data_IF_795523144058
#
_entry.id   IF_795523144058
#
_cell.length_a   1.000
_cell.length_b   1.000
_cell.length_c   1.000
_cell.angle_alpha   90.00
_cell.angle_beta   90.00
_cell.angle_gamma   90.00
#
_symmetry.space_group_name_H-M   'P 1'
#
loop_
_entity.id
_entity.type
_entity.pdbx_description
1 polymer ?
#
# COMPACT_ATOMS: atom_id res chain seq x y z
N UNK A 1 -6.80 -24.68 -16.72
CA UNK A 1 -6.16 -24.24 -15.28
C UNK A 1 -7.13 -22.98 -14.53
N UNK A 2 -6.95 -22.47 -13.18
CA UNK A 2 -7.41 -21.63 -12.85
C UNK A 2 -6.54 -20.02 -12.44
N UNK A 3 -5.89 -19.39 -12.81
CA UNK A 3 -5.01 -18.86 -12.21
C UNK A 3 -4.84 -17.32 -11.08
N UNK A 4 -4.04 -17.45 -10.21
CA UNK A 4 -4.38 -16.22 -9.27
C UNK A 4 -6.25 -16.27 -8.98
N UNK A 5 -6.59 -17.17 -8.20
CA UNK A 5 -8.18 -17.51 -8.10
C UNK A 5 -8.33 -16.96 -6.72
N UNK A 6 -9.39 -16.05 -6.80
CA UNK A 6 -10.14 -15.01 -5.78
C UNK A 6 -11.17 -15.24 -5.80
N UNK A 7 -11.60 -15.59 -4.63
CA UNK A 7 -13.13 -16.16 -4.04
C UNK A 7 -13.16 -15.27 -2.61
N UNK A 8 -13.92 -14.55 -2.25
CA UNK A 8 -14.00 -13.59 -1.10
C UNK A 8 -15.13 -13.64 -0.42
N UNK A 9 -15.62 -14.18 0.66
CA UNK A 9 -16.52 -14.89 1.61
C UNK A 9 -18.06 -14.31 1.10
N UNK A 10 -17.89 -13.13 0.63
CA UNK A 10 -19.48 -13.01 -0.39
C UNK A 10 -19.46 -13.58 -1.46
N UNK A 11 -18.43 -14.03 -2.51
CA UNK A 11 -18.87 -14.49 -3.57
C UNK A 11 -19.18 -16.32 -3.49
N UNK A 12 -18.51 -16.34 -2.47
CA UNK A 12 -18.14 -18.11 -2.21
C UNK A 12 -19.49 -17.87 -1.03
N UNK A 13 -20.81 -17.34 -0.44
CA UNK A 13 -22.06 -17.33 -0.01
C UNK A 13 -22.81 -17.44 -1.39
N UNK A 14 -22.53 -16.70 -2.52
CA UNK A 14 -23.32 -17.18 -3.52
C UNK A 14 -22.96 -18.52 -4.30
N UNK A 15 -21.54 -18.72 -4.34
CA UNK A 15 -21.31 -19.83 -5.06
C UNK A 15 -21.67 -21.46 -4.57
N UNK A 16 -22.25 -20.86 -3.21
CA UNK A 16 -22.78 -22.32 -2.32
C UNK A 16 -24.35 -21.98 -2.27
N UNK A 17 -24.77 -21.59 -3.02
CA UNK A 17 -26.30 -21.63 -2.76
C UNK A 17 -26.25 -22.14 -4.15
N UNK A 18 -25.23 -22.51 -5.34
CA UNK A 18 -25.41 -23.01 -6.58
C UNK A 18 -24.65 -24.31 -6.42
N UNK A 19 -24.22 -24.90 -5.82
CA UNK A 19 -23.37 -25.57 -4.91
C UNK A 19 -22.81 -26.82 -6.23
N UNK A 20 -23.67 -26.86 -7.04
CA UNK A 20 -23.98 -28.20 -7.84
C UNK A 20 -23.54 -28.15 -9.10
N UNK A 21 -23.72 -26.68 -9.53
CA UNK A 21 -22.95 -25.97 -10.54
C UNK A 21 -21.89 -25.40 -10.61
N UNK A 22 -21.22 -25.15 -9.36
CA UNK A 22 -20.06 -24.60 -8.38
C UNK A 22 -19.37 -25.79 -8.97
N UNK A 23 -19.78 -26.85 -8.06
CA UNK A 23 -18.95 -28.38 -8.18
C UNK A 23 -18.70 -28.65 -9.85
N UNK A 24 -19.69 -28.46 -11.04
CA UNK A 24 -19.35 -29.02 -12.36
C UNK A 24 -18.36 -27.95 -12.66
N UNK A 25 -17.78 -26.39 -12.76
CA UNK A 25 -17.44 -25.60 -13.24
C UNK A 25 -15.72 -25.64 -12.49
N UNK A 26 -15.83 -25.85 -11.21
CA UNK A 26 -14.52 -25.87 -10.49
C UNK A 26 -13.92 -27.23 -10.53
N UNK A 27 -14.29 -28.54 -10.80
CA UNK A 27 -13.94 -29.53 -11.21
C UNK A 27 -13.54 -29.59 -12.65
N UNK A 28 -13.92 -28.96 -13.52
CA UNK A 28 -13.34 -28.86 -14.74
C UNK A 28 -11.84 -28.50 -14.89
N UNK A 29 -10.91 -27.28 -13.99
CA UNK A 29 -9.80 -27.05 -13.78
C UNK A 29 -9.25 -28.10 -13.11
N UNK A 30 -8.00 -28.90 -13.89
CA UNK A 30 -7.13 -29.16 -13.54
C UNK A 30 -6.21 -28.94 -12.49
N UNK A 31 -6.13 -27.48 -11.95
CA UNK A 31 -5.48 -26.90 -10.96
C UNK A 31 -5.77 -25.98 -11.28
N UNK A 32 -6.42 -25.35 -9.86
CA UNK A 32 -6.69 -23.42 -8.78
C UNK A 32 -5.46 -23.31 -8.69
N UNK A 33 -4.72 -22.24 -8.98
CA UNK A 33 -3.91 -21.49 -8.39
C UNK A 33 -4.52 -20.81 -7.61
N UNK A 34 -5.06 -20.61 -6.10
CA UNK A 34 -5.37 -19.43 -5.30
C UNK A 34 -4.58 -18.30 -5.10
N UNK A 35 -5.05 -17.19 -4.95
CA UNK A 35 -4.60 -16.02 -4.50
C UNK A 35 -4.35 -15.35 -3.05
N UNK A 36 -4.67 -16.54 -2.16
CA UNK A 36 -5.00 -16.66 -0.87
C UNK A 36 -5.45 -17.85 -0.42
N UNK A 37 -4.98 -18.07 1.32
CA UNK A 37 -5.50 -19.20 2.16
C UNK A 37 -6.85 -19.39 1.99
N UNK A 38 -7.91 -18.04 2.21
CA UNK A 38 -9.21 -18.17 2.12
C UNK A 38 -9.89 -18.77 0.69
N UNK A 39 -9.24 -18.26 -0.16
CA UNK A 39 -9.35 -18.47 -1.46
C UNK A 39 -9.36 -19.83 -1.63
N UNK A 40 -8.16 -20.68 -1.27
CA UNK A 40 -7.69 -21.95 -1.50
C UNK A 40 -8.85 -22.76 -0.77
N UNK A 41 -9.46 -22.62 1.32
CA UNK A 41 -9.96 -23.23 1.42
C UNK A 41 -11.71 -23.02 0.71
N UNK A 42 -12.22 -21.89 0.22
CA UNK A 42 -13.18 -21.29 -0.77
C UNK A 42 -13.25 -22.87 -2.03
N UNK A 43 -12.55 -22.83 -3.31
CA UNK A 43 -12.53 -23.21 -4.09
C UNK A 43 -12.48 -24.94 -3.83
N UNK A 44 -11.86 -25.29 -2.74
CA UNK A 44 -11.99 -26.51 -1.88
C UNK A 44 -13.41 -27.02 -1.32
N UNK A 45 -13.62 -26.10 -1.04
CA UNK A 45 -15.16 -26.34 -0.74
C UNK A 45 -16.21 -26.32 -1.85
N UNK A 46 -16.07 -25.52 -3.04
CA UNK A 46 -16.77 -25.65 -4.28
C UNK A 46 -16.18 -26.76 -4.97
N UNK A 47 -15.65 -27.50 -4.99
CA UNK A 47 -15.02 -28.60 -5.53
C UNK A 47 -14.28 -29.04 -6.22
N UNK A 48 -13.22 -27.79 -6.62
CA UNK A 48 -12.11 -28.08 -7.19
C UNK A 48 -11.73 -29.07 -6.65
N UNK A 49 -10.78 -29.78 -7.82
CA UNK A 49 -9.92 -31.39 -7.29
C UNK A 49 -8.24 -30.52 -6.63
N UNK A 50 -7.34 -30.14 -7.40
CA UNK A 50 -6.07 -29.84 -6.99
C UNK A 50 -6.12 -28.38 -6.95
N UNK A 51 -5.50 -27.92 -6.15
CA UNK A 51 -5.53 -26.22 -5.46
C UNK A 51 -4.37 -26.37 -5.43
N UNK A 52 -3.05 -25.81 -5.59
CA UNK A 52 -2.30 -24.73 -5.66
C UNK A 52 -2.12 -23.27 -5.07
N UNK A 53 -1.34 -22.85 -3.47
CA UNK A 53 -0.92 -21.74 -3.17
C UNK A 53 0.38 -21.38 -2.85
N UNK A 54 0.57 -20.36 -3.86
CA UNK A 54 2.50 -20.11 -4.00
C UNK A 54 2.23 -18.24 -3.09
N UNK A 55 1.17 -17.45 -3.09
CA UNK A 55 1.20 -16.01 -3.00
C UNK A 55 -0.33 -15.28 -3.50
N UNK A 56 -0.05 -13.89 -3.58
CA UNK A 56 -0.71 -13.53 -4.81
C UNK A 56 0.10 -13.05 -5.69
N UNK A 57 -0.21 -13.07 -6.69
CA UNK A 57 0.64 -12.83 -8.05
C UNK A 57 0.65 -11.29 -8.30
N UNK A 58 -0.47 -10.22 -8.08
CA UNK A 58 -0.32 -8.86 -7.53
C UNK A 58 1.20 -8.56 -7.22
N UNK A 59 1.74 -9.00 -6.02
CA UNK A 59 3.27 -9.29 -5.83
C UNK A 59 4.28 -9.02 -6.47
N UNK A 60 3.81 -9.94 -8.23
CA UNK A 60 5.26 -9.87 -8.86
C UNK A 60 5.36 -8.66 -10.03
N UNK A 61 3.98 -7.87 -10.13
CA UNK A 61 3.88 -6.70 -11.49
C UNK A 61 5.16 -6.10 -10.72
N UNK A 62 6.01 -5.69 -12.20
CA UNK A 62 7.28 -4.99 -11.93
C UNK A 62 7.09 -3.26 -11.70
N UNK A 63 7.66 -2.68 -11.00
CA UNK A 63 7.90 -1.59 -10.92
C UNK A 63 7.78 -0.48 -12.30
N UNK A 64 6.35 0.06 -12.39
CA UNK A 64 6.26 1.13 -13.32
C UNK A 64 7.38 2.06 -13.45
N UNK A 65 7.79 2.58 -14.70
CA UNK A 65 8.52 4.07 -15.14
C UNK A 65 8.15 4.74 -13.79
N UNK A 66 8.87 5.48 -12.97
CA UNK A 66 8.32 6.55 -12.43
C UNK A 66 8.91 8.06 -13.28
N UNK A 67 8.14 9.10 -13.30
CA UNK A 67 8.54 9.94 -13.82
C UNK A 67 9.38 10.64 -12.40
N UNK A 68 10.78 10.85 -13.03
CA UNK A 68 11.62 11.71 -12.29
C UNK A 68 11.49 12.83 -11.37
N UNK A 69 11.04 13.44 -10.29
CA UNK A 69 11.46 14.04 -9.63
C UNK A 69 12.21 15.77 -10.45
N UNK A 70 12.06 17.01 -10.46
CA UNK A 70 12.95 17.34 -10.97
C UNK A 70 13.86 18.05 -10.22
N UNK A 71 15.11 18.34 -10.67
CA UNK A 71 16.51 18.42 -9.69
C UNK A 71 16.27 19.25 -8.92
N UNK A 72 15.55 20.03 -8.62
CA UNK A 72 15.71 21.56 -7.19
C UNK A 72 14.74 20.76 -6.65
N UNK A 73 13.62 20.15 -7.03
CA UNK A 73 12.67 19.13 -5.83
C UNK A 73 13.48 18.11 -5.37
N UNK A 74 14.38 17.76 -6.01
CA UNK A 74 14.87 16.44 -5.36
C UNK A 74 16.42 16.98 -4.49
N UNK A 75 16.69 18.17 -4.68
CA UNK A 75 17.22 18.87 -3.61
C UNK A 75 17.05 19.19 -2.75
N UNK A 76 15.69 19.85 -2.78
CA UNK A 76 14.87 20.29 -1.22
C UNK A 76 14.80 18.91 -0.58
N UNK A 77 13.74 18.08 -1.08
CA UNK A 77 13.85 16.85 -0.57
C UNK A 77 15.15 15.65 0.30
N UNK A 78 16.32 16.12 -0.19
CA UNK A 78 17.23 15.33 0.40
C UNK A 78 17.44 16.07 1.72
N UNK A 79 17.20 17.46 1.65
CA UNK A 79 17.32 18.43 2.93
C UNK A 79 16.06 18.30 4.51
N UNK A 80 15.02 17.23 4.19
CA UNK A 80 14.59 16.71 4.94
C UNK A 80 14.40 15.44 5.31
N UNK A 81 13.94 15.37 6.51
CA UNK A 81 12.93 13.97 7.22
C UNK A 81 11.70 13.34 6.50
N UNK A 82 11.61 12.81 5.36
CA UNK A 82 10.28 12.77 4.87
C UNK A 82 9.32 11.41 5.97
N UNK A 83 8.31 11.58 5.71
CA UNK A 83 6.73 10.50 5.76
C UNK A 83 6.04 11.11 4.60
N UNK A 84 5.30 9.91 4.57
CA UNK A 84 4.23 10.27 3.41
C UNK A 84 2.74 10.02 3.91
N UNK A 85 1.99 10.13 3.43
CA UNK A 85 0.75 9.76 3.53
C UNK A 85 0.00 9.45 2.83
N UNK A 86 -0.51 8.16 2.15
CA UNK A 86 -0.81 8.22 0.43
C UNK A 86 -2.19 7.76 0.28
N UNK A 87 -3.06 8.08 -0.58
CA UNK A 87 -4.54 8.21 -1.03
C UNK A 87 -5.36 8.07 0.24
N UNK A 88 -5.01 9.21 0.67
CA UNK A 88 -5.92 9.90 2.08
C UNK A 88 -7.04 9.93 1.59
N UNK A 89 -7.98 10.31 2.58
CA UNK A 89 -9.41 10.19 2.48
C UNK A 89 -10.17 11.21 3.42
N UNK A 90 -11.27 11.79 3.55
CA UNK A 90 -12.23 12.21 4.62
C UNK A 90 -11.35 13.29 5.58
N UNK A 91 -11.06 12.38 7.03
CA UNK A 91 -10.84 12.82 8.09
C UNK A 91 -8.64 12.89 8.00
N UNK A 92 -8.54 12.08 7.50
CA UNK A 92 -7.24 11.48 7.23
C UNK A 92 -6.18 12.37 7.12
N UNK A 93 -6.01 13.41 5.90
CA UNK A 93 -5.24 14.51 6.12
C UNK A 93 -5.46 15.65 7.16
N UNK A 94 -6.69 15.90 7.78
CA UNK A 94 -6.01 16.44 9.16
C UNK A 94 -5.78 15.82 10.33
N UNK A 95 -6.16 14.55 10.28
CA UNK A 95 -4.84 13.60 11.22
C UNK A 95 -3.40 13.66 10.87
N UNK A 96 -2.80 13.16 9.53
CA UNK A 96 -1.74 13.70 9.46
C UNK A 96 -1.06 14.76 9.62
N UNK A 97 -2.14 15.96 9.46
CA UNK A 97 -1.01 17.38 9.73
C UNK A 97 -1.18 17.85 11.01
N UNK A 98 -1.87 17.15 11.94
CA UNK A 98 -1.87 17.22 13.20
C UNK A 98 -0.76 16.20 13.83
N UNK A 99 -0.26 15.39 13.42
CA UNK A 99 0.96 14.20 13.14
C UNK A 99 2.02 15.08 12.91
N UNK A 100 2.06 15.72 12.04
CA UNK A 100 3.27 16.42 11.49
C UNK A 100 3.30 17.20 12.67
N UNK A 101 2.48 18.55 13.38
CA UNK A 101 2.50 19.57 13.98
C UNK A 101 3.55 18.83 15.52
N UNK A 102 3.09 17.80 15.97
CA UNK A 102 3.39 16.82 17.15
C UNK A 102 4.66 16.42 16.62
N UNK A 103 5.32 16.09 15.45
CA UNK A 103 6.53 15.71 14.90
C UNK A 103 7.49 16.55 14.54
N UNK A 104 6.74 17.92 14.06
CA UNK A 104 7.39 19.19 14.12
C UNK A 104 8.22 19.74 15.43
N UNK A 105 7.85 19.46 16.51
CA UNK A 105 8.71 19.66 17.92
C UNK A 105 9.84 19.15 17.91
N UNK A 106 9.85 18.31 17.41
CA UNK A 106 11.43 17.25 17.40
C UNK A 106 12.26 17.54 16.52
N UNK A 107 11.52 17.36 15.28
CA UNK A 107 12.22 17.69 14.13
C UNK A 107 11.95 18.78 13.61
N UNK A 108 12.82 19.78 13.32
CA UNK A 108 12.71 20.56 13.05
C UNK A 108 13.15 20.81 11.59
N UNK A 109 13.81 20.07 10.78
CA UNK A 109 13.24 19.80 9.03
C UNK A 109 12.58 18.25 8.67
N UNK A 110 11.48 18.45 9.33
CA UNK A 110 10.11 17.31 9.03
C UNK A 110 9.38 18.20 8.01
N UNK A 111 9.09 17.01 6.83
CA UNK A 111 8.10 17.16 5.59
C UNK A 111 7.17 16.42 5.32
N UNK A 112 6.35 16.39 5.53
CA UNK A 112 4.87 15.28 5.80
C UNK A 112 4.41 15.51 3.95
N UNK A 113 4.46 14.54 3.42
CA UNK A 113 3.80 14.66 1.63
C UNK A 113 2.63 14.05 2.17
N UNK A 114 1.59 14.54 1.46
CA UNK A 114 0.22 14.41 1.65
C UNK A 114 -0.58 13.84 -0.02
N UNK A 115 -0.87 12.88 -0.26
CA UNK A 115 -1.19 12.65 -1.67
C UNK A 115 -2.24 12.31 -1.66
N UNK A 116 -3.52 12.77 -1.37
CA UNK A 116 -5.16 12.34 -1.45
C UNK A 116 -5.52 11.53 -2.50
N UNK A 117 -6.18 10.72 -1.76
CA UNK A 117 -6.80 9.66 -3.36
C UNK A 117 -7.41 10.50 -4.38
N UNK A 118 -8.32 11.93 -4.19
CA UNK A 118 -9.04 12.28 -5.05
C UNK A 118 -8.56 13.84 -4.74
N UNK A 119 -7.87 14.47 -5.98
CA UNK A 119 -7.85 15.75 -5.95
C UNK A 119 -8.16 17.07 -6.23
N UNK A 120 -9.33 16.70 -6.71
CA UNK A 120 -10.45 17.55 -6.43
C UNK A 120 -10.80 17.97 -4.83
N UNK A 121 -10.91 17.29 -3.99
CA UNK A 121 -10.65 17.36 -2.57
C UNK A 121 -9.46 18.38 -2.00
N UNK A 122 -8.59 18.69 -2.98
CA UNK A 122 -7.30 19.84 -2.23
C UNK A 122 -7.84 21.22 -1.76
N UNK A 123 -9.09 21.73 -2.26
CA UNK A 123 -9.52 22.93 -1.83
C UNK A 123 -9.88 22.55 -0.40
N UNK A 124 -11.13 21.65 -0.30
CA UNK A 124 -11.34 21.43 1.67
C UNK A 124 -10.47 20.96 1.93
N UNK A 125 -9.42 19.79 1.68
CA UNK A 125 -7.83 19.69 2.69
C UNK A 125 -7.66 20.85 3.01
N UNK A 126 -7.07 22.04 1.84
CA UNK A 126 -6.20 23.45 2.50
C UNK A 126 -7.08 24.19 3.80
N UNK A 127 -8.88 24.31 3.32
CA UNK A 127 -9.54 24.70 4.18
C UNK A 127 -9.73 23.75 5.36
N UNK A 128 -9.89 22.28 5.67
CA UNK A 128 -9.53 21.77 7.39
C UNK A 128 -8.67 22.17 8.06
N UNK A 129 -6.85 22.50 6.93
CA UNK A 129 -5.78 22.10 7.50
C UNK A 129 -5.01 23.80 8.14
N UNK A 130 -6.26 24.89 7.70
CA UNK A 130 -5.90 26.57 7.15
C UNK A 130 -5.54 26.74 9.07
N UNK A 131 -6.70 26.81 10.04
CA UNK A 131 -6.26 26.56 11.19
C UNK A 131 -5.26 26.64 11.88
N UNK A 132 -4.26 25.37 11.49
CA UNK A 132 -2.92 24.44 12.35
C UNK A 132 -1.73 25.28 12.17
N UNK A 133 -1.53 26.75 11.45
CA UNK A 133 -0.58 27.46 10.88
C UNK A 133 0.45 27.11 9.99
N UNK A 134 0.43 25.63 9.48
CA UNK A 134 1.22 24.80 8.74
C UNK A 134 1.25 25.80 7.68
N UNK A 135 3.17 25.43 6.73
CA UNK A 135 3.29 26.40 5.63
C UNK A 135 2.99 24.90 4.65
N UNK A 136 1.57 25.13 3.75
CA UNK A 136 1.76 24.03 2.82
C UNK A 136 1.93 24.40 1.46
N UNK A 137 3.15 23.30 0.74
CA UNK A 137 3.05 23.52 -0.89
C UNK A 137 2.23 22.78 -1.65
N UNK A 138 1.69 23.26 -2.71
CA UNK A 138 1.21 22.59 -3.59
C UNK A 138 2.16 21.79 -4.62
N UNK A 139 1.54 20.56 -5.27
CA UNK A 139 2.59 20.40 -5.87
C UNK A 139 3.43 21.04 -7.41
N UNK A 140 2.34 21.06 -8.06
CA UNK A 140 1.48 22.12 -9.26
C UNK A 140 1.77 23.52 -9.49
N UNK A 141 2.19 23.85 -7.98
CA UNK A 141 2.86 25.35 -8.00
C UNK A 141 3.71 25.91 -9.15
N UNK A 142 3.50 26.76 -9.33
CA UNK A 142 4.66 27.82 -9.75
C UNK A 142 5.88 28.53 -9.01
N UNK A 143 5.05 28.47 -7.89
CA UNK A 143 6.15 29.20 -6.87
C UNK A 143 7.35 28.27 -6.23
N UNK A 144 8.67 29.24 -5.91
CA UNK A 144 9.15 28.53 -5.67
C UNK A 144 9.42 27.56 -4.11
N UNK A 145 9.26 26.64 -4.09
CA UNK A 145 9.14 25.66 -2.78
C UNK A 145 9.89 26.46 -1.45
N UNK A 146 9.39 27.07 -0.61
CA UNK A 146 9.80 27.83 0.59
C UNK A 146 10.97 26.52 1.83
N UNK A 147 11.93 26.87 1.95
CA UNK A 147 12.57 26.06 3.15
C UNK A 147 11.98 25.67 4.07
N UNK A 148 11.10 26.30 4.28
CA UNK A 148 9.97 26.30 5.93
C UNK A 148 8.63 25.68 5.47
N UNK A 149 8.57 24.76 4.36
CA UNK A 149 7.24 23.88 4.25
C UNK A 149 7.50 22.88 5.00
N UNK A 150 6.13 22.70 5.29
CA UNK A 150 5.58 21.42 6.57
C UNK A 150 4.72 20.51 5.85
N UNK A 151 4.22 20.50 4.85
CA UNK A 151 3.35 19.86 4.17
C UNK A 151 3.44 19.85 2.94
N UNK A 152 3.58 19.02 1.93
CA UNK A 152 4.37 18.91 0.71
C UNK A 152 2.63 18.28 0.37
N UNK A 153 1.58 19.20 -0.57
CA UNK A 153 0.27 18.72 -0.65
C UNK A 153 0.19 17.92 -2.55
N UNK A 154 0.18 16.80 -2.93
CA UNK A 154 0.21 16.12 -4.24
C UNK A 154 -0.92 16.47 -4.77
N UNK A 155 -1.19 17.61 -6.00
CA UNK A 155 -2.65 17.35 -6.63
C UNK A 155 -2.71 16.92 -7.75
N UNK A 156 -1.49 16.60 -8.16
CA UNK A 156 -1.67 15.87 -9.20
C UNK A 156 -1.36 14.44 -9.82
N UNK A 157 -1.90 13.51 -10.93
CA UNK A 157 -1.80 12.12 -10.95
C UNK A 157 -0.38 12.24 -11.39
N UNK A 158 0.03 10.37 -11.02
CA UNK A 158 0.80 9.57 -11.77
C UNK A 158 1.92 9.47 -11.39
N UNK A 159 2.39 10.12 -10.16
CA UNK A 159 3.94 10.70 -9.39
C UNK A 159 3.91 10.03 -8.31
N UNK A 160 2.77 9.10 -7.31
CA UNK A 160 2.79 8.75 -6.10
C UNK A 160 4.34 7.82 -5.75
N UNK A 161 4.70 7.21 -7.03
CA UNK A 161 5.63 6.26 -6.80
C UNK A 161 7.56 6.99 -6.94
N UNK A 162 7.11 8.31 -6.96
CA UNK A 162 8.69 8.81 -6.90
C UNK A 162 8.13 9.86 -5.47
N UNK A 163 7.77 9.59 -4.81
CA UNK A 163 7.17 10.01 -3.30
C UNK A 163 7.46 8.94 -2.44
N UNK A 164 6.91 7.81 -3.02
CA UNK A 164 7.62 6.01 -2.32
C UNK A 164 8.93 6.59 -2.49
N UNK A 165 9.94 6.93 -3.65
CA UNK A 165 11.15 6.43 -3.30
C UNK A 165 12.21 7.32 -2.34
N UNK A 166 11.53 8.26 -2.19
CA UNK A 166 12.17 9.34 -1.26
C UNK A 166 11.49 8.93 0.48
N UNK A 167 10.28 8.51 0.33
CA UNK A 167 9.99 7.90 2.10
C UNK A 167 10.01 6.98 2.57
N UNK A 168 10.68 7.12 4.31
CA UNK A 168 10.83 5.76 5.05
C UNK A 168 9.55 5.28 5.19
N UNK A 169 8.45 5.92 5.63
CA UNK A 169 7.54 5.37 5.99
C UNK A 169 6.27 6.30 5.21
N UNK A 170 5.03 5.34 4.99
CA UNK A 170 3.77 5.22 4.06
C UNK A 170 2.78 5.04 4.91
N UNK A 171 1.68 5.94 5.68
CA UNK A 171 0.64 5.84 5.89
C UNK A 171 -0.14 5.63 4.64
N UNK A 172 -1.42 4.71 4.25
CA UNK A 172 -2.16 4.63 3.67
C UNK A 172 -3.52 4.80 4.08
N UNK A 173 -3.77 5.41 3.00
CA UNK A 173 -5.16 6.05 3.45
C UNK A 173 -6.81 5.07 3.24
N UNK A 174 -7.89 5.47 3.47
CA UNK A 174 -8.96 4.69 2.96
C UNK A 174 -9.17 3.34 4.46
N UNK A 175 -8.39 3.72 5.48
CA UNK A 175 -7.76 2.86 6.31
C UNK A 175 -8.07 3.22 7.88
N UNK A 176 -8.12 4.24 8.39
CA UNK A 176 -8.86 5.06 9.43
C UNK A 176 -10.40 4.50 9.36
N UNK A 177 -10.82 5.10 8.33
CA UNK A 177 -12.38 5.30 7.48
C UNK A 177 -12.97 4.00 7.07
N UNK A 178 -14.15 3.89 7.15
CA UNK A 178 -14.41 2.58 6.86
C UNK A 178 -14.50 2.46 5.10
N UNK A 179 -13.19 2.19 4.58
CA UNK A 179 -12.90 2.40 3.24
C UNK A 179 -12.79 1.15 2.55
N UNK A 180 -12.01 0.11 3.50
CA UNK A 180 -11.26 -1.33 3.03
C UNK A 180 -9.58 -0.80 2.62
N UNK A 181 -8.92 0.29 3.33
CA UNK A 181 -7.36 0.23 2.49
C UNK A 181 -7.25 0.53 1.34
N UNK A 182 -6.47 0.70 1.05
CA UNK A 182 -5.42 0.61 -0.01
C UNK A 182 -4.39 -0.43 -0.20
N UNK A 183 -4.00 -0.66 -1.52
CA UNK A 183 -3.16 -1.28 -1.81
C UNK A 183 -1.37 -1.11 -1.41
N UNK A 184 -1.42 -1.64 -0.61
CA UNK A 184 0.17 -1.72 0.27
C UNK A 184 1.47 -1.94 -0.42
N UNK A 185 1.26 -2.34 -1.86
CA UNK A 185 2.77 -3.38 -2.39
C UNK A 185 3.08 -2.12 -3.31
N UNK A 186 2.85 -1.09 -3.78
CA UNK A 186 3.58 0.11 -4.38
C UNK A 186 4.79 0.53 -3.63
N UNK A 187 4.09 1.11 -2.24
CA UNK A 187 5.04 1.83 -1.29
C UNK A 187 6.12 0.53 -0.59
N UNK A 188 5.30 -0.66 -0.79
CA UNK A 188 6.62 -2.06 0.26
C UNK A 188 7.29 -1.87 -0.96
N UNK A 189 7.34 -1.83 -2.22
CA UNK A 189 8.28 -2.48 -3.33
C UNK A 189 9.46 -1.16 -3.47
N UNK A 190 8.99 -0.14 -2.95
CA UNK A 190 10.04 1.51 -2.78
C UNK A 190 10.64 0.87 -1.04
N UNK A 191 10.51 -0.19 -0.21
CA UNK A 191 11.22 -0.33 1.04
C UNK A 191 10.71 0.53 2.09
N UNK A 192 9.42 1.08 1.88
CA UNK A 192 8.88 1.75 2.90
C UNK A 192 7.61 1.09 3.84
N UNK A 193 8.35 1.46 5.31
CA UNK A 193 7.59 0.92 6.53
C UNK A 193 5.72 1.18 5.99
N UNK A 194 5.18 0.53 5.94
CA UNK A 194 3.48 0.69 6.14
C UNK A 194 2.72 0.83 7.35
N UNK A 195 2.57 2.07 7.41
CA UNK A 195 1.38 2.60 8.36
C UNK A 195 0.05 2.19 7.85
N UNK A 196 -1.03 1.77 9.02
CA UNK A 196 -2.12 1.41 8.25
C UNK A 196 -3.57 1.74 9.31
N UNK A 197 -4.68 1.83 9.17
CA UNK A 197 -5.69 1.90 10.12
C UNK A 197 -6.44 0.35 10.32
N UNK A 198 -7.17 0.28 11.20
CA UNK A 198 -7.73 -1.12 11.29
C UNK A 198 -8.56 -1.77 9.83
N UNK A 199 -9.13 -0.82 9.04
CA UNK A 199 -9.89 -0.94 8.35
C UNK A 199 -9.15 -1.45 6.90
N UNK A 200 -8.96 -2.76 6.36
CA UNK A 200 -8.35 -2.87 5.20
C UNK A 200 -8.26 -4.23 4.65
N UNK A 201 -9.99 -4.63 5.00
CA UNK A 201 -10.77 -5.83 4.27
C UNK A 201 -9.98 -6.04 3.00
N UNK A 202 -9.96 -5.26 2.18
CA UNK A 202 -10.13 -5.24 0.77
C UNK A 202 -8.69 -6.22 0.56
N UNK A 203 -7.74 -5.53 1.35
CA UNK A 203 -6.19 -6.00 0.95
C UNK A 203 -5.47 -6.87 2.41
N UNK A 204 -6.60 -7.28 3.42
CA UNK A 204 -5.98 -7.90 4.48
C UNK A 204 -5.01 -8.95 4.51
N UNK A 205 -5.00 -9.81 3.37
CA UNK A 205 -4.36 -10.74 3.26
C UNK A 205 -2.46 -10.39 2.88
N UNK A 206 -2.62 -9.46 1.90
CA UNK A 206 -1.68 -8.81 1.44
C UNK A 206 -0.70 -7.85 3.08
N UNK A 207 -1.84 -7.21 3.47
CA UNK A 207 -1.24 -6.74 5.03
C UNK A 207 -0.96 -7.64 5.84
N UNK A 208 -1.10 -8.62 5.86
CA UNK A 208 -0.76 -9.25 6.83
C UNK A 208 0.32 -10.36 6.70
N UNK A 209 0.84 -10.62 4.87
CA UNK A 209 1.97 -10.87 4.58
C UNK A 209 3.21 -9.96 4.91
N UNK A 210 2.67 -8.77 4.47
CA UNK A 210 3.75 -7.50 4.72
C UNK A 210 3.83 -7.57 6.32
N UNK A 211 2.97 -7.37 7.22
CA UNK A 211 3.08 -7.57 8.65
C UNK A 211 4.42 -8.99 9.18
N UNK A 212 4.29 -10.04 8.60
CA UNK A 212 4.89 -11.22 8.63
C UNK A 212 6.48 -10.81 8.57
N UNK A 213 6.59 -10.17 7.83
CA UNK A 213 7.66 -9.87 6.44
C UNK A 213 8.92 -8.70 7.81
N UNK A 214 7.89 -7.67 8.81
CA UNK A 214 8.09 -6.60 9.08
C UNK A 214 8.02 -5.28 8.24
N UNK A 215 7.23 -5.33 7.71
CA UNK A 215 7.19 -4.20 6.81
C UNK A 215 5.54 -3.54 6.78
N UNK A 216 4.95 -3.84 7.41
CA UNK A 216 3.27 -3.23 7.78
C UNK A 216 2.93 -3.01 9.31
N UNK A 217 2.37 -2.25 9.78
CA UNK A 217 2.01 -1.97 11.05
C UNK A 217 0.79 -0.76 11.19
N UNK A 218 0.05 -1.98 11.88
CA UNK A 218 -1.51 -1.54 12.44
C UNK A 218 -1.48 0.02 13.39
N UNK A 219 -2.41 1.21 13.08
CA UNK A 219 -2.18 2.34 13.76
C UNK A 219 -3.66 2.79 14.26
N UNK A 220 -4.15 2.21 15.14
CA UNK A 220 -5.61 2.79 15.26
C UNK A 220 -5.70 4.20 15.77
N UNK A 221 -5.30 5.22 16.46
CA UNK A 221 -5.44 6.39 17.24
C UNK A 221 -4.57 7.15 16.59
N UNK A 222 -4.50 8.26 16.56
CA UNK A 222 -3.44 9.54 16.48
C UNK A 222 -2.06 9.39 16.99
N UNK A 223 -2.19 9.04 18.22
CA UNK A 223 -1.11 9.21 18.72
C UNK A 223 -0.45 7.80 18.97
N UNK A 224 -0.42 6.38 18.35
CA UNK A 224 -0.09 5.47 17.50
C UNK A 224 0.78 6.27 16.26
N UNK A 225 -0.44 6.87 15.78
CA UNK A 225 0.65 7.22 14.02
C UNK A 225 1.85 8.21 14.47
N UNK A 226 1.78 8.88 15.08
CA UNK A 226 3.06 10.14 15.24
C UNK A 226 3.67 9.00 16.42
N UNK A 227 3.80 8.14 17.13
CA UNK A 227 4.44 7.55 17.86
C UNK A 227 5.50 6.32 16.57
N UNK A 228 4.57 5.92 16.60
CA UNK A 228 5.27 5.08 15.11
C UNK A 228 6.04 5.61 13.79
N UNK A 229 5.44 6.65 13.12
CA UNK A 229 6.40 7.52 12.68
C UNK A 229 7.58 8.02 13.31
N UNK A 230 7.47 8.51 14.12
CA UNK A 230 9.11 9.11 15.32
C UNK A 230 10.16 7.93 15.29
N UNK A 231 9.26 6.57 15.78
CA UNK A 231 10.24 5.40 16.32
C UNK A 231 11.02 5.47 14.81
N UNK A 232 10.37 5.22 13.33
CA UNK A 232 10.68 4.61 11.99
C UNK A 232 11.51 6.13 11.68
N UNK A 233 11.68 7.38 11.58
CA UNK A 233 12.43 8.47 11.33
C UNK A 233 13.48 8.25 12.15
N UNK A 234 14.11 7.85 13.68
CA UNK A 234 14.50 8.01 14.46
C UNK A 234 15.77 6.36 13.92
N UNK A 235 15.02 5.45 13.55
CA UNK A 235 15.86 4.15 13.35
C UNK A 235 16.67 4.20 12.04
N UNK A 236 17.78 3.96 11.76
CA UNK A 236 18.63 3.86 10.75
C UNK A 236 17.93 2.87 10.19
N UNK A 237 16.77 2.93 8.84
CA UNK A 237 16.10 2.32 8.18
C UNK A 237 16.66 1.73 7.29
N UNK A 238 16.29 0.33 7.45
CA UNK A 238 17.38 -0.95 6.23
C UNK A 238 16.33 -0.56 5.33
N UNK A 239 15.82 0.17 4.35
CA UNK A 239 15.02 0.22 2.50
C UNK A 239 15.49 -0.77 2.38
N UNK A 240 16.60 -0.40 1.80
CA UNK A 240 17.32 -2.03 0.90
C UNK A 240 17.38 -2.91 1.67
N UNK A 241 17.49 -3.11 2.79
CA UNK A 241 17.01 -4.74 3.33
C UNK A 241 15.39 -4.97 2.63
N UNK A 242 14.43 -4.38 3.38
CA UNK A 242 13.45 -4.72 3.09
C UNK A 242 12.83 -4.73 1.59
N UNK A 243 13.39 -3.71 1.06
CA UNK A 243 12.94 -3.65 -0.37
C UNK A 243 13.33 -5.04 -1.13
N UNK A 244 14.91 -5.39 -0.80
CA UNK A 244 15.23 -6.86 -1.11
C UNK A 244 14.48 -8.47 -0.96
N UNK A 245 13.92 -8.01 0.48
CA UNK A 245 13.48 -9.04 1.06
C UNK A 245 11.54 -9.05 0.12
N UNK A 246 11.16 -8.29 -0.08
CA UNK A 246 9.93 -8.29 -1.00
C UNK A 246 10.07 -8.42 -2.33
N UNK A 247 11.16 -7.72 -3.00
CA UNK A 247 11.74 -8.51 -4.01
C UNK A 247 11.78 -9.61 -3.62
N UNK A 248 12.44 -10.78 -2.79
CA UNK A 248 12.59 -12.08 -2.93
C UNK A 248 11.31 -12.60 -2.92
N UNK A 249 10.62 -12.18 -2.60
CA UNK A 249 9.33 -12.62 -2.06
C UNK A 249 8.91 -12.67 -2.98
N UNK A 250 8.54 -11.72 -3.81
CA UNK A 250 7.95 -11.87 -5.27
C UNK A 250 8.59 -12.65 -6.32
N UNK A 251 9.76 -12.93 -5.97
CA UNK A 251 10.57 -13.92 -7.15
C UNK A 251 9.99 -15.30 -7.17
N UNK A 252 9.80 -15.30 -5.50
CA UNK A 252 9.70 -16.94 -5.05
C UNK A 252 8.32 -17.05 -5.74
N UNK A 253 7.13 -16.45 -5.36
CA UNK A 253 5.78 -16.36 -6.06
C UNK A 253 5.85 -16.69 -7.20
N UNK A 254 6.31 -15.62 -8.49
CA UNK A 254 6.22 -15.95 -9.52
C UNK A 254 6.65 -17.32 -10.04
N UNK A 255 8.35 -17.36 -9.88
CA UNK A 255 8.89 -18.71 -9.77
C UNK A 255 7.89 -20.13 -9.86
N UNK A 256 7.44 -20.40 -8.45
CA UNK A 256 6.17 -21.36 -7.81
C UNK A 256 5.43 -20.94 -8.48
N UNK A 257 4.60 -20.67 -9.57
CA UNK A 257 3.51 -20.20 -9.80
C UNK A 257 4.15 -20.89 -11.43
N UNK A 258 5.04 -20.34 -12.43
CA UNK A 258 5.12 -20.76 -13.43
C UNK A 258 5.66 -22.13 -13.66
N UNK A 259 6.34 -22.63 -12.42
CA UNK A 259 6.45 -24.08 -12.09
C UNK A 259 5.40 -24.71 -12.29
N UNK A 260 4.88 -24.69 -11.55
CA UNK A 260 3.52 -25.30 -11.55
C UNK A 260 2.40 -25.12 -13.09
N UNK A 261 2.89 -24.08 -13.79
CA UNK A 261 2.36 -23.69 -14.96
C UNK A 261 2.64 -24.94 -16.08
N UNK A 262 3.93 -24.97 -15.96
CA UNK A 262 4.85 -24.93 -16.80
C UNK A 262 4.59 -27.02 -16.42
N UNK A 263 4.45 -27.53 -15.65
CA UNK A 263 3.95 -28.95 -14.97
C UNK A 263 2.72 -29.19 -15.40
N UNK A 264 2.06 -28.65 -15.47
CA UNK A 264 0.62 -28.96 -16.03
C UNK A 264 0.24 -29.06 -17.82
N UNK A 265 1.33 -27.90 -18.38
CA UNK A 265 1.34 -27.58 -19.42
C UNK A 265 2.28 -28.94 -20.37
N UNK A 266 3.54 -29.46 -19.76
CA UNK A 266 4.23 -30.66 -20.20
C UNK A 266 3.20 -31.90 -20.29
N UNK A 267 2.55 -32.14 -19.58
CA UNK A 267 1.52 -33.31 -19.04
C UNK A 267 0.61 -33.36 -20.30
N UNK A 268 0.05 -32.23 -20.74
CA UNK A 268 -0.33 -32.08 -21.97
C UNK A 268 0.20 -32.39 -23.35
#
# INVERSE_FOLDING_TARGET
MLINARITEKSFKKWKFFSSSAKTIFQNFDVCISSSLASKNYLRLLGAKKISYFGNLKFTQSKQTTNELGNNLNKFFLTKKIWCASSTHGIEEKLCANTHKKLKVKYKNLLTIIIPRHIHRVKKILQDIKEMNLKIHLHDSKKKIDKKTDIYLVNTFGQTQSFFKISKTVFLGGSIIKHGGQNPLEAAKYGCQILHGPNIWNFKEIYNLLKANGASHKVATPNQLTLKVSKILNNKSNSKKLQLKIKNLSSKILNSTLNEINFHIKKK
#
